data_IF_643822648357
#
_entry.id   IF_643822648357
#
_cell.length_a   1.000
_cell.length_b   1.000
_cell.length_c   1.000
_cell.angle_alpha   90.00
_cell.angle_beta   90.00
_cell.angle_gamma   90.00
#
_symmetry.space_group_name_H-M   'P 1'
#
loop_
_entity.id
_entity.type
_entity.pdbx_description
1 polymer ?
#
# COMPACT_ATOMS: atom_id res chain seq x y z
N UNK A 1 -30.30 -5.03 -27.98
CA UNK A 1 -29.60 -4.47 -27.09
C UNK A 1 -28.46 -5.04 -26.49
N UNK A 2 -27.53 -4.67 -26.29
CA UNK A 2 -26.51 -6.36 -25.61
C UNK A 2 -26.77 -5.96 -23.97
N UNK A 3 -27.54 -6.97 -23.49
CA UNK A 3 -27.93 -7.02 -21.92
C UNK A 3 -26.95 -6.83 -21.04
N UNK A 4 -27.04 -4.91 -21.00
CA UNK A 4 -25.90 -4.79 -19.65
C UNK A 4 -25.79 -5.52 -18.20
N UNK A 5 -26.29 -6.69 -17.82
CA UNK A 5 -25.76 -7.32 -16.78
C UNK A 5 -24.03 -7.90 -16.69
N UNK A 6 -24.10 -6.90 -15.26
CA UNK A 6 -22.77 -6.99 -15.11
C UNK A 6 -22.77 -7.76 -14.13
N UNK A 7 -22.23 -9.44 -14.68
CA UNK A 7 -21.72 -10.34 -13.36
C UNK A 7 -20.83 -9.99 -12.44
N UNK A 8 -20.55 -10.11 -11.73
CA UNK A 8 -19.87 -9.82 -10.70
C UNK A 8 -19.07 -11.41 -9.70
N UNK A 9 -17.92 -11.88 -9.97
CA UNK A 9 -17.74 -12.95 -9.05
C UNK A 9 -17.16 -12.74 -7.27
N UNK A 10 -18.84 -12.76 -6.56
CA UNK A 10 -18.71 -12.10 -5.09
C UNK A 10 -17.50 -13.19 -4.67
N UNK A 11 -17.61 -13.94 -4.49
CA UNK A 11 -16.25 -15.34 -3.93
C UNK A 11 -14.88 -14.87 -4.17
N UNK A 12 -14.86 -14.29 -5.78
CA UNK A 12 -13.23 -13.73 -5.81
C UNK A 12 -13.42 -12.14 -5.68
N UNK A 13 -13.70 -11.64 -5.73
CA UNK A 13 -14.21 -10.28 -4.94
C UNK A 13 -13.85 -10.15 -3.51
N UNK A 14 -14.44 -11.31 -2.84
CA UNK A 14 -14.40 -11.47 -1.32
C UNK A 14 -12.85 -11.94 -1.06
N UNK A 15 -12.21 -12.91 -1.75
CA UNK A 15 -10.82 -12.77 -1.36
C UNK A 15 -10.25 -11.75 -1.68
N UNK A 16 -10.33 -11.08 -2.69
CA UNK A 16 -9.32 -9.97 -3.15
C UNK A 16 -9.38 -9.02 -1.57
N UNK A 17 -10.66 -8.83 -1.28
CA UNK A 17 -10.76 -7.86 0.15
C UNK A 17 -10.33 -8.41 1.34
N UNK A 18 -10.06 -9.33 1.60
CA UNK A 18 -10.09 -10.52 2.87
C UNK A 18 -8.71 -10.46 2.90
N UNK A 19 -8.21 -11.03 2.15
CA UNK A 19 -6.76 -11.66 1.96
C UNK A 19 -5.93 -10.74 1.25
N UNK A 20 -5.84 -10.54 -0.16
CA UNK A 20 -5.16 -10.21 -1.36
C UNK A 20 -4.66 -8.88 -0.88
N UNK A 21 -4.91 -8.29 -0.74
CA UNK A 21 -4.85 -6.53 -0.90
C UNK A 21 -4.16 -6.27 0.32
N UNK A 22 -5.11 -6.77 1.92
CA UNK A 22 -4.42 -6.64 3.05
C UNK A 22 -2.84 -7.13 2.86
N UNK A 23 -2.63 -8.41 2.60
CA UNK A 23 -1.74 -8.84 2.19
C UNK A 23 -0.40 -7.97 1.69
N UNK A 24 -0.67 -7.75 0.25
CA UNK A 24 0.12 -6.61 -0.27
C UNK A 24 0.13 -5.33 0.82
N UNK A 25 -1.13 -5.36 1.42
CA UNK A 25 -0.94 -3.96 2.02
C UNK A 25 -0.20 -3.94 3.46
N UNK A 26 0.33 -4.71 4.17
CA UNK A 26 0.95 -5.53 4.89
C UNK A 26 2.58 -5.34 4.27
N UNK A 27 2.87 -6.09 3.63
CA UNK A 27 4.07 -6.32 2.74
C UNK A 27 4.72 -5.06 2.00
N UNK A 28 4.13 -3.83 1.82
CA UNK A 28 4.48 -2.88 1.21
C UNK A 28 4.84 -1.42 2.87
N UNK A 29 3.62 -1.76 3.77
CA UNK A 29 3.94 -1.17 5.37
C UNK A 29 5.17 -1.63 5.75
N UNK A 30 5.64 -3.09 5.50
CA UNK A 30 6.61 -2.97 6.33
C UNK A 30 7.75 -2.71 6.20
N UNK A 31 8.30 -2.17 4.85
CA UNK A 31 9.22 -1.89 3.85
C UNK A 31 9.37 -0.41 4.74
N UNK A 32 8.50 0.52 5.31
CA UNK A 32 8.70 1.73 5.74
C UNK A 32 9.45 1.97 6.29
N UNK A 33 9.69 1.28 7.48
CA UNK A 33 10.93 1.27 8.68
C UNK A 33 12.17 1.49 8.07
N UNK A 34 12.54 0.81 6.99
CA UNK A 34 13.64 0.70 6.19
C UNK A 34 14.17 2.41 5.65
N UNK A 35 12.90 2.43 5.10
CA UNK A 35 12.79 3.52 4.16
C UNK A 35 13.22 5.31 5.07
N UNK A 36 12.82 4.66 6.64
CA UNK A 36 12.54 5.93 7.46
C UNK A 36 13.66 5.87 8.32
N UNK A 37 14.13 4.59 8.36
CA UNK A 37 15.54 4.24 9.20
C UNK A 37 16.53 5.00 8.55
N UNK A 38 16.99 6.12 8.94
CA UNK A 38 18.38 6.77 8.20
C UNK A 38 19.52 6.66 9.24
N UNK A 39 19.92 5.17 8.54
CA UNK A 39 21.12 4.88 9.52
C UNK A 39 22.51 5.44 8.56
N UNK A 40 23.06 6.35 9.42
CA UNK A 40 23.43 7.69 8.60
C UNK A 40 24.90 6.92 7.90
N UNK A 41 25.40 7.25 7.48
CA UNK A 41 27.17 6.95 6.75
C UNK A 41 27.99 7.01 7.60
N UNK A 42 28.59 6.46 8.41
CA UNK A 42 29.65 5.90 9.94
C UNK A 42 30.42 5.44 8.83
N UNK A 43 31.41 6.18 8.36
CA UNK A 43 32.86 5.68 7.73
C UNK A 43 33.93 6.68 7.72
N UNK A 44 35.00 6.72 7.48
CA UNK A 44 35.95 7.31 7.71
C UNK A 44 36.03 8.62 6.83
N UNK A 45 34.86 8.63 6.05
CA UNK A 45 34.92 9.90 5.05
C UNK A 45 33.58 10.87 5.39
N UNK A 46 33.20 10.34 6.87
CA UNK A 46 31.37 11.16 7.52
C UNK A 46 31.83 12.82 7.86
N UNK A 47 32.74 13.09 8.18
CA UNK A 47 33.28 14.40 8.12
C UNK A 47 33.81 15.29 6.64
N UNK A 48 33.43 14.50 5.70
CA UNK A 48 33.49 15.06 4.40
C UNK A 48 32.57 15.84 4.15
N UNK A 49 32.83 17.12 3.34
CA UNK A 49 31.34 17.59 3.13
C UNK A 49 30.08 17.35 2.03
N UNK A 50 30.98 16.22 1.13
CA UNK A 50 30.44 16.08 -0.22
C UNK A 50 29.82 14.19 0.12
N UNK A 51 30.04 14.06 1.60
CA UNK A 51 29.62 12.71 2.58
C UNK A 51 28.66 13.20 3.57
N UNK A 52 28.17 13.88 3.58
CA UNK A 52 27.36 15.11 4.53
C UNK A 52 26.19 15.49 3.43
N UNK A 53 26.75 16.09 2.53
CA UNK A 53 25.61 16.29 1.03
C UNK A 53 24.63 15.07 0.95
N UNK A 54 26.14 14.10 0.48
CA UNK A 54 25.12 12.95 0.12
C UNK A 54 24.05 12.08 1.42
N UNK A 55 24.52 12.07 2.56
CA UNK A 55 23.37 11.91 3.40
C UNK A 55 22.37 12.82 3.28
N UNK A 56 22.26 13.84 3.42
CA UNK A 56 21.05 14.78 2.94
C UNK A 56 20.30 14.40 2.22
N UNK A 57 20.53 14.02 0.74
CA UNK A 57 20.19 13.95 -0.55
C UNK A 57 19.44 12.34 -0.86
N UNK A 58 20.00 11.31 0.39
CA UNK A 58 19.96 10.36 0.61
C UNK A 58 18.24 10.23 1.29
N UNK A 59 18.53 10.81 2.54
CA UNK A 59 17.06 10.87 3.01
C UNK A 59 16.18 11.88 2.84
N UNK A 60 16.62 12.31 1.84
CA UNK A 60 15.45 13.58 1.28
C UNK A 60 14.48 12.46 0.49
N UNK A 61 15.86 11.64 -0.24
CA UNK A 61 15.03 10.87 -1.41
C UNK A 61 13.93 9.53 -0.58
N UNK A 62 14.82 9.00 0.17
CA UNK A 62 14.59 7.56 1.14
C UNK A 62 12.96 8.14 1.38
N UNK A 63 13.04 9.66 2.08
CA UNK A 63 11.75 9.99 2.68
C UNK A 63 10.72 10.44 1.36
N UNK A 64 10.57 10.53 0.71
CA UNK A 64 10.24 10.83 -0.40
C UNK A 64 9.03 9.36 -0.75
N UNK A 65 10.09 8.35 -1.43
CA UNK A 65 9.75 7.22 -1.29
C UNK A 65 8.95 6.83 -0.45
N UNK A 66 9.26 6.98 1.12
CA UNK A 66 8.22 6.18 2.21
C UNK A 66 6.64 6.64 2.31
N UNK A 67 6.83 8.06 1.73
CA UNK A 67 5.49 8.84 1.47
C UNK A 67 4.52 8.35 0.57
N UNK A 68 5.07 8.23 -0.66
CA UNK A 68 4.50 7.77 -1.52
C UNK A 68 4.05 5.65 -0.94
N UNK A 69 4.79 5.27 -0.76
CA UNK A 69 4.92 4.27 -0.12
C UNK A 69 3.20 3.77 0.71
N UNK A 70 3.54 5.15 1.69
CA UNK A 70 2.57 5.05 2.85
C UNK A 70 1.05 5.63 2.13
N UNK A 71 1.32 6.09 1.22
CA UNK A 71 -0.16 6.65 0.27
C UNK A 71 -0.70 5.76 -0.17
N UNK A 72 0.50 4.61 -1.10
CA UNK A 72 -0.08 3.16 -1.67
C UNK A 72 -0.56 2.16 -0.78
N UNK A 73 -0.17 1.99 0.20
CA UNK A 73 -0.77 1.34 1.50
C UNK A 73 -1.98 1.63 2.13
N UNK A 74 -2.41 3.27 2.22
CA UNK A 74 -4.12 3.66 2.20
C UNK A 74 -4.58 2.99 1.32
N UNK A 75 -4.17 3.45 -0.14
CA UNK A 75 -5.23 2.72 -1.27
C UNK A 75 -5.34 1.73 -1.47
N UNK A 76 -4.59 0.38 -0.99
CA UNK A 76 -4.96 -0.41 -0.96
C UNK A 76 -5.81 -0.98 -0.08
N UNK A 77 -5.55 -0.50 1.36
CA UNK A 77 -6.11 -1.12 1.95
C UNK A 77 -8.16 -0.43 2.17
N UNK A 78 -7.93 0.91 1.59
CA UNK A 78 -9.35 1.33 1.07
C UNK A 78 -9.77 0.74 -0.22
N UNK A 79 -8.96 0.24 -1.23
CA UNK A 79 -9.61 -0.85 -2.15
C UNK A 79 -10.30 -2.14 -1.43
N UNK A 80 -9.60 -2.66 -0.61
CA UNK A 80 -9.92 -3.95 0.05
C UNK A 80 -11.43 -3.48 0.62
N UNK A 81 -11.52 -2.49 1.44
CA UNK A 81 -12.12 -2.05 2.08
C UNK A 81 -13.90 -1.65 1.24
N UNK A 82 -13.89 -1.19 0.29
CA UNK A 82 -14.93 -1.08 -1.00
C UNK A 82 -14.82 -2.07 -1.67
N UNK A 83 -14.17 -3.21 -1.82
CA UNK A 83 -14.54 -4.30 -2.55
C UNK A 83 -15.31 -5.21 -1.05
N UNK A 84 -15.31 -5.30 -0.24
CA UNK A 84 -16.10 -6.21 1.33
C UNK A 84 -17.09 -5.07 1.06
N UNK A 85 -17.44 -3.76 1.10
CA UNK A 85 -18.84 -3.33 0.75
C UNK A 85 -19.52 -3.28 -0.33
N UNK A 86 -18.96 -3.33 -1.37
CA UNK A 86 -19.86 -4.14 -3.06
C UNK A 86 -20.04 -5.54 -2.68
N UNK A 87 -19.46 -6.69 -1.89
CA UNK A 87 -19.59 -7.91 -1.71
C UNK A 87 -21.01 -7.86 -0.86
N UNK A 88 -21.22 -6.84 0.26
CA UNK A 88 -22.16 -6.89 1.54
C UNK A 88 -23.55 -6.04 0.72
N UNK A 89 -23.14 -5.12 -0.02
CA UNK A 89 -24.50 -4.65 -0.90
C UNK A 89 -24.95 -5.99 -2.22
N UNK A 90 -24.14 -6.75 -2.69
CA UNK A 90 -24.76 -7.82 -3.64
C UNK A 90 -25.33 -8.74 -2.65
N UNK A 91 -24.95 -9.44 -1.89
CA UNK A 91 -25.64 -10.80 -0.54
C UNK A 91 -26.56 -9.75 -0.19
N UNK A 92 -26.70 -8.30 0.13
CA UNK A 92 -27.76 -7.80 0.56
C UNK A 92 -29.01 -7.58 -0.53
N UNK A 93 -29.00 -7.67 -1.49
CA UNK A 93 -29.69 -7.42 -2.58
C UNK A 93 -29.94 -8.70 -2.97
N UNK A 94 -29.45 -9.96 -2.68
CA UNK A 94 -29.95 -11.03 -3.02
C UNK A 94 -30.74 -11.67 -1.59
N UNK A 95 -30.58 -11.06 -0.60
CA UNK A 95 -31.36 -11.46 0.86
C UNK A 95 -30.57 -12.50 1.63
N UNK A 96 -29.32 -12.42 1.52
CA UNK A 96 -28.14 -12.80 2.01
C UNK A 96 -27.76 -12.11 3.19
N UNK A 97 -27.74 -12.66 4.26
CA UNK A 97 -27.21 -12.05 5.41
C UNK A 97 -26.01 -12.55 6.00
#
# INVERSE_FOLDING_TARGET
>A
MPDGSFEVDLEQLQRVADDALPEIGDIMRDQLGVLTSHEGLAGPGGSMAEVAEFQSAYATYSDEVAARQKHGCEVVYATAQAASGIVALYRRADGQR
#
